data_IF_427322003303
#
_entry.id   IF_427322003303
#
_cell.length_a   1.000
_cell.length_b   1.000
_cell.length_c   1.000
_cell.angle_alpha   90.00
_cell.angle_beta   90.00
_cell.angle_gamma   90.00
#
_symmetry.space_group_name_H-M   'P 1'
#
loop_
_entity.id
_entity.type
_entity.pdbx_description
1 polymer ?
#
# COMPACT_ATOMS: atom_id res chain seq x y z
N UNK A 1 10.09 -19.89 -1.35
CA UNK A 1 10.75 -19.32 -2.19
C UNK A 1 9.97 -20.21 -3.93
N UNK A 2 8.56 -19.65 -4.27
CA UNK A 2 7.83 -20.24 -4.39
C UNK A 2 8.17 -20.42 -5.98
N UNK A 3 7.71 -21.51 -6.08
CA UNK A 3 8.51 -22.42 -7.15
C UNK A 3 8.47 -23.03 -8.53
N UNK A 4 7.69 -21.43 -9.06
CA UNK A 4 7.02 -21.34 -10.21
C UNK A 4 8.18 -20.49 -11.12
N UNK A 5 8.72 -19.62 -10.44
CA UNK A 5 9.29 -18.57 -11.47
C UNK A 5 8.56 -17.33 -11.47
N UNK A 6 7.34 -17.43 -11.04
CA UNK A 6 6.53 -15.91 -10.89
C UNK A 6 6.55 -15.67 -9.81
N UNK A 7 6.36 -14.23 -9.34
CA UNK A 7 6.27 -13.74 -7.97
C UNK A 7 4.48 -13.15 -7.93
N UNK A 8 4.38 -13.11 -7.01
CA UNK A 8 3.32 -12.73 -6.54
C UNK A 8 3.10 -11.09 -5.78
N UNK A 9 3.50 -10.19 -6.54
CA UNK A 9 4.17 -8.79 -5.97
C UNK A 9 2.99 -8.35 -5.28
N UNK A 10 3.04 -7.25 -4.63
CA UNK A 10 1.87 -6.41 -3.83
C UNK A 10 2.83 -5.09 -3.12
N UNK A 11 1.51 -3.80 -3.08
CA UNK A 11 2.30 -2.50 -2.03
C UNK A 11 1.60 -2.77 -0.96
N UNK A 12 2.03 -1.91 -0.03
CA UNK A 12 2.10 -1.53 0.94
C UNK A 12 2.63 -0.10 1.17
N UNK A 13 1.24 0.59 1.73
CA UNK A 13 1.67 1.95 2.02
C UNK A 13 1.34 2.67 3.55
N UNK A 14 2.54 3.07 4.28
CA UNK A 14 2.04 2.73 5.75
C UNK A 14 2.12 4.58 5.60
N UNK A 15 0.98 5.21 6.36
CA UNK A 15 0.90 6.32 6.83
C UNK A 15 1.56 7.18 7.81
N UNK A 16 2.81 7.54 8.67
CA UNK A 16 3.03 8.05 10.01
C UNK A 16 3.29 9.25 9.78
N UNK A 17 2.99 9.72 10.98
CA UNK A 17 2.80 9.47 12.37
C UNK A 17 1.36 8.85 12.70
N UNK A 18 1.22 7.53 13.69
CA UNK A 18 0.51 6.84 13.22
C UNK A 18 -0.07 5.12 13.07
N UNK A 19 0.02 4.62 13.97
CA UNK A 19 0.48 3.15 13.91
C UNK A 19 -0.80 2.83 13.75
N UNK A 20 -1.39 3.31 13.61
CA UNK A 20 -3.31 3.17 13.11
C UNK A 20 -3.39 1.88 12.57
N UNK A 21 -4.10 0.94 12.23
CA UNK A 21 -4.69 0.05 11.32
C UNK A 21 -5.17 0.42 10.24
N UNK A 22 -6.18 1.73 10.59
CA UNK A 22 -6.65 2.64 9.35
C UNK A 22 -5.47 3.31 8.71
N UNK A 23 -3.94 3.24 8.81
CA UNK A 23 -3.05 4.14 8.20
C UNK A 23 -2.40 3.38 7.43
N UNK A 24 -2.99 1.80 7.39
CA UNK A 24 -1.89 0.82 6.90
C UNK A 24 -3.13 0.94 5.15
N UNK A 25 -2.66 0.94 4.29
CA UNK A 25 -3.52 0.52 3.21
C UNK A 25 -2.42 -0.20 1.97
N UNK A 26 -2.82 -1.82 1.33
CA UNK A 26 -2.71 -2.08 0.63
C UNK A 26 -3.55 -2.21 -0.60
N UNK A 27 -2.33 -2.62 -1.72
CA UNK A 27 -3.08 -3.33 -3.02
C UNK A 27 -3.00 -4.49 -3.42
N UNK A 28 -4.31 -4.45 -4.21
CA UNK A 28 -4.31 -6.48 -4.29
C UNK A 28 -2.95 -6.90 -4.26
N UNK A 29 -2.73 -8.39 -4.01
CA UNK A 29 -2.03 -9.15 -4.61
C UNK A 29 -2.33 -9.41 -6.14
N UNK A 30 -0.89 -8.90 -6.37
CA UNK A 30 -1.57 -9.89 -8.50
C UNK A 30 -0.13 -11.09 -8.08
N UNK A 31 -1.47 -12.12 -8.56
CA UNK A 31 -0.59 -13.16 -8.78
C UNK A 31 0.00 -13.84 -9.98
N UNK A 32 1.13 -14.54 -9.73
CA UNK A 32 1.76 -15.04 -11.02
C UNK A 32 2.24 -13.90 -12.23
N UNK A 33 2.73 -12.29 -11.65
CA UNK A 33 3.38 -11.33 -12.55
C UNK A 33 4.70 -10.96 -12.19
N UNK A 34 4.90 -10.73 -13.05
CA UNK A 34 6.84 -10.12 -13.39
C UNK A 34 6.87 -8.54 -12.88
N UNK A 35 5.43 -8.18 -13.84
CA UNK A 35 5.28 -6.90 -14.16
C UNK A 35 4.12 -6.43 -13.83
N UNK A 36 4.16 -6.00 -12.17
CA UNK A 36 2.71 -5.56 -11.39
C UNK A 36 2.08 -4.56 -12.02
N UNK A 37 1.59 -4.01 -12.74
CA UNK A 37 -0.02 -3.16 -12.93
C UNK A 37 -1.15 -2.77 -12.21
N UNK A 38 -0.72 -2.24 -11.01
CA UNK A 38 -1.92 -2.46 -10.14
C UNK A 38 -2.87 -1.41 -10.57
N UNK A 39 -2.90 -0.54 -11.13
CA UNK A 39 -4.11 0.65 -11.41
C UNK A 39 -4.65 0.75 -10.56
N UNK A 40 -4.57 0.89 -9.11
CA UNK A 40 -5.15 0.76 -8.02
C UNK A 40 -5.71 2.16 -7.46
N UNK A 41 -6.42 3.07 -6.80
CA UNK A 41 -6.24 4.35 -6.24
C UNK A 41 -6.69 3.96 -4.68
N UNK A 42 -5.74 3.92 -4.04
CA UNK A 42 -5.56 4.13 -2.09
C UNK A 42 -6.05 5.45 -1.90
N UNK A 43 -6.98 5.59 -0.98
CA UNK A 43 -7.43 6.76 -0.68
C UNK A 43 -7.60 6.54 0.95
N UNK A 44 -7.01 7.39 1.50
CA UNK A 44 -7.18 7.52 2.77
C UNK A 44 -8.09 8.24 3.84
N UNK A 45 -9.37 7.77 4.15
CA UNK A 45 -11.00 8.25 4.47
C UNK A 45 -10.42 9.07 6.58
N UNK A 46 -10.81 10.19 6.53
CA UNK A 46 -10.50 10.66 7.54
C UNK A 46 -9.26 11.37 8.20
N UNK A 47 -8.03 11.37 7.01
CA UNK A 47 -7.29 12.65 7.58
C UNK A 47 -7.66 13.74 7.40
N UNK A 48 -7.02 14.49 8.31
CA UNK A 48 -7.41 16.37 8.46
C UNK A 48 -5.82 16.50 7.36
N UNK A 49 -6.13 18.12 7.50
CA UNK A 49 -5.52 18.77 6.53
C UNK A 49 -3.64 19.01 7.20
N UNK A 50 -4.20 18.87 8.35
CA UNK A 50 -3.04 19.10 9.37
C UNK A 50 -1.80 18.02 9.61
N UNK A 51 -3.23 16.64 9.73
CA UNK A 51 -2.51 15.28 9.72
C UNK A 51 -2.09 15.02 8.30
N UNK A 52 -2.20 15.48 6.89
CA UNK A 52 -1.80 15.38 6.04
C UNK A 52 -0.55 16.37 5.73
N UNK A 53 -0.01 17.44 6.37
CA UNK A 53 1.03 18.09 6.37
C UNK A 53 1.94 17.37 7.35
N UNK A 54 1.86 16.69 8.28
CA UNK A 54 2.91 16.39 9.11
C UNK A 54 2.68 15.01 9.00
N UNK A 55 1.61 14.25 7.76
CA UNK A 55 1.78 12.62 8.11
C UNK A 55 3.26 12.56 6.61
N UNK A 56 3.79 11.13 6.33
CA UNK A 56 4.60 11.16 5.69
C UNK A 56 4.24 9.59 5.12
N UNK A 57 4.18 9.74 3.76
CA UNK A 57 4.06 8.01 3.16
C UNK A 57 5.32 7.19 2.97
N UNK A 58 5.25 6.15 3.54
CA UNK A 58 6.73 5.42 3.64
C UNK A 58 5.95 3.89 2.85
#
# INVERSE_FOLDING_TARGET
MDSNGLADPYVKLHLLPGASKSNKLRTKTLKTTLNPVWNETLVYHGITDDEMSRKTLR
#
